data_IF_763291298047
#
_entry.id   IF_763291298047
#
_cell.length_a   1.000
_cell.length_b   1.000
_cell.length_c   1.000
_cell.angle_alpha   90.00
_cell.angle_beta   90.00
_cell.angle_gamma   90.00
#
_symmetry.space_group_name_H-M   'P 1'
#
loop_
_entity.id
_entity.type
_entity.pdbx_description
1 polymer ?
#
# COMPACT_ATOMS: atom_id res chain seq x y z
N UNK A 1 24.31 -22.57 0.57
CA UNK A 1 23.83 -21.64 -0.21
C UNK A 1 22.02 -21.88 -0.21
N UNK A 2 21.50 -22.34 1.01
CA UNK A 2 19.93 -22.46 1.26
C UNK A 2 19.98 -21.18 1.92
N UNK A 3 20.99 -20.63 3.00
CA UNK A 3 20.81 -19.92 4.12
C UNK A 3 20.82 -18.05 3.29
N UNK A 4 21.12 -18.04 2.03
CA UNK A 4 21.64 -16.58 1.67
C UNK A 4 19.83 -16.21 0.98
N UNK A 5 19.12 -17.83 0.51
CA UNK A 5 17.98 -17.58 -0.12
C UNK A 5 16.92 -17.22 0.61
N UNK A 6 16.75 -17.51 1.96
CA UNK A 6 15.15 -17.21 3.12
C UNK A 6 15.77 -15.95 3.54
N UNK A 7 17.01 -15.51 4.14
CA UNK A 7 17.01 -14.14 4.46
C UNK A 7 16.59 -13.03 3.11
N UNK A 8 16.97 -13.06 2.09
CA UNK A 8 16.66 -12.04 0.69
C UNK A 8 14.85 -12.57 0.03
N UNK A 9 14.22 -13.75 0.96
CA UNK A 9 12.75 -13.90 0.69
C UNK A 9 12.13 -13.30 1.72
N UNK A 10 13.07 -13.12 3.48
CA UNK A 10 12.11 -12.41 4.60
C UNK A 10 12.69 -10.82 4.63
N UNK A 11 13.03 -10.43 3.08
CA UNK A 11 13.78 -9.13 3.22
C UNK A 11 12.75 -8.16 2.55
N UNK A 12 11.83 -8.97 1.82
CA UNK A 12 10.63 -8.41 0.46
C UNK A 12 9.33 -8.75 0.60
N UNK A 13 8.75 -9.43 2.10
CA UNK A 13 7.48 -9.55 2.07
C UNK A 13 6.85 -8.32 2.26
N UNK A 14 6.38 -7.77 1.84
CA UNK A 14 5.73 -6.55 2.36
C UNK A 14 4.33 -7.26 2.80
N UNK A 15 4.17 -6.80 4.03
CA UNK A 15 2.45 -6.92 4.87
C UNK A 15 2.12 -5.58 4.90
N UNK A 16 0.35 -5.85 4.50
CA UNK A 16 -0.39 -4.84 5.31
C UNK A 16 -1.22 -5.62 6.19
N UNK A 17 -1.48 -4.44 8.09
CA UNK A 17 -1.38 -5.13 9.22
C UNK A 17 -1.14 -6.16 9.44
N UNK A 18 -0.39 -6.72 9.04
CA UNK A 18 0.43 -7.69 9.35
C UNK A 18 -0.13 -9.11 8.81
N UNK A 19 -0.60 -8.92 7.54
CA UNK A 19 -1.17 -9.67 6.74
C UNK A 19 -0.39 -10.05 5.74
N UNK A 20 -0.07 -10.84 4.54
CA UNK A 20 0.81 -11.13 3.72
C UNK A 20 -0.12 -10.05 2.51
N UNK A 21 0.52 -9.26 1.67
CA UNK A 21 -0.11 -8.57 0.62
C UNK A 21 -1.16 -9.48 -0.29
N UNK A 22 -0.25 -10.55 -0.90
CA UNK A 22 -1.24 -11.46 -1.70
C UNK A 22 -2.50 -11.93 -0.76
N UNK A 23 -2.54 -12.08 0.46
CA UNK A 23 -3.66 -12.52 1.69
C UNK A 23 -4.67 -10.89 1.70
N UNK A 24 -3.70 -10.26 1.59
CA UNK A 24 -4.72 -8.54 2.26
C UNK A 24 -5.84 -8.88 0.57
N UNK A 25 -4.97 -8.85 -0.73
CA UNK A 25 -6.02 -8.52 -2.19
C UNK A 25 -6.94 -9.58 -2.15
N UNK A 26 -7.17 -10.60 -1.47
CA UNK A 26 -8.17 -11.61 -1.85
C UNK A 26 -9.27 -11.63 -1.01
N UNK A 27 -9.18 -10.39 0.39
CA UNK A 27 -9.64 -10.05 1.50
C UNK A 27 -9.95 -8.79 1.53
N UNK A 28 -9.58 -8.12 0.36
CA UNK A 28 -10.11 -6.22 0.32
C UNK A 28 -11.75 -6.39 0.61
N UNK A 29 -11.68 -5.05 1.63
CA UNK A 29 -12.77 -4.27 1.73
C UNK A 29 -12.48 -2.85 1.80
N UNK A 30 -13.36 -2.11 1.51
CA UNK A 30 -13.20 -0.66 1.10
C UNK A 30 -13.76 -0.20 2.60
N UNK A 31 -12.53 0.33 2.94
CA UNK A 31 -12.68 1.02 4.27
C UNK A 31 -13.42 2.31 4.05
N UNK A 32 -15.11 2.17 4.32
CA UNK A 32 -15.95 2.95 4.23
C UNK A 32 -15.86 4.42 5.09
N UNK A 33 -15.03 4.20 6.33
CA UNK A 33 -14.84 4.97 7.56
C UNK A 33 -14.02 6.26 7.22
N UNK A 34 -12.81 5.52 6.58
CA UNK A 34 -11.64 6.21 5.80
C UNK A 34 -12.10 6.82 4.24
N UNK A 35 -13.17 6.35 3.65
CA UNK A 35 -13.35 6.72 2.52
C UNK A 35 -14.94 6.95 2.27
N UNK A 36 -15.47 8.10 2.93
CA UNK A 36 -16.71 8.39 2.67
C UNK A 36 -17.09 7.67 1.47
N UNK A 37 -18.05 7.03 1.00
CA UNK A 37 -18.75 6.61 -0.35
C UNK A 37 -20.12 7.82 -0.80
N UNK A 38 -19.91 8.67 -0.05
CA UNK A 38 -21.46 9.94 -0.02
C UNK A 38 -20.19 10.79 -1.49
N UNK A 39 -19.27 10.85 -1.49
CA UNK A 39 -18.90 11.79 -1.86
C UNK A 39 -19.00 11.68 -3.57
N UNK A 40 -18.91 12.54 -4.39
CA UNK A 40 -18.90 11.79 -5.92
C UNK A 40 -17.76 11.58 -6.34
N UNK A 41 -17.66 10.27 -7.27
CA UNK A 41 -16.16 9.51 -7.83
C UNK A 41 -15.39 10.47 -7.71
N UNK A 42 -15.59 11.10 -8.46
CA UNK A 42 -13.95 12.37 -9.43
C UNK A 42 -13.73 12.71 -8.10
N UNK A 43 -14.64 13.14 -6.97
CA UNK A 43 -13.49 13.85 -6.19
C UNK A 43 -13.01 12.60 -4.89
N UNK A 44 -13.04 11.29 -5.04
CA UNK A 44 -12.42 10.29 -4.67
C UNK A 44 -11.61 9.58 -5.70
N UNK A 45 -11.51 9.83 -6.57
CA UNK A 45 -10.61 9.49 -7.62
C UNK A 45 -9.40 10.29 -7.67
N UNK A 46 -9.49 11.83 -7.67
CA UNK A 46 -8.89 12.93 -7.45
C UNK A 46 -8.24 13.08 -6.19
N UNK A 47 -8.75 12.45 -5.32
CA UNK A 47 -7.81 12.57 -3.72
C UNK A 47 -7.03 11.22 -3.59
N UNK A 48 -7.58 10.21 -4.01
CA UNK A 48 -6.79 8.91 -3.97
C UNK A 48 -5.41 9.53 -4.79
N UNK A 49 -5.71 9.84 -6.04
CA UNK A 49 -4.45 10.30 -7.08
C UNK A 49 -3.39 11.44 -6.19
N UNK A 50 -3.74 12.53 -5.76
CA UNK A 50 -3.11 13.19 -4.85
C UNK A 50 -2.32 12.48 -3.39
N UNK A 51 -2.84 11.44 -2.93
CA UNK A 51 -2.54 10.81 -2.01
C UNK A 51 -1.23 10.10 -2.64
N UNK A 52 -1.42 9.26 -3.68
CA UNK A 52 -0.62 8.40 -4.40
C UNK A 52 0.64 9.05 -4.33
N UNK A 53 0.17 10.55 -5.54
CA UNK A 53 1.24 11.11 -5.92
C UNK A 53 2.55 12.01 -4.99
N UNK A 54 1.83 12.12 -3.93
CA UNK A 54 2.44 12.86 -2.59
C UNK A 54 3.27 11.20 -2.16
N UNK A 55 3.11 10.57 -1.83
CA UNK A 55 3.65 9.36 -1.35
C UNK A 55 4.92 8.94 -2.32
N UNK A 56 4.89 9.19 -3.84
CA UNK A 56 5.64 8.81 -4.44
C UNK A 56 6.84 10.17 -4.70
N UNK A 57 6.15 10.81 -4.44
CA UNK A 57 7.59 12.54 -3.94
C UNK A 57 8.15 11.97 -2.71
N UNK A 58 7.59 11.79 -1.77
CA UNK A 58 8.34 11.41 -0.11
C UNK A 58 9.15 10.19 -0.56
N UNK A 59 8.69 9.46 -1.34
CA UNK A 59 9.51 7.68 -1.67
C UNK A 59 10.76 8.64 -2.87
N UNK A 60 10.79 9.43 -3.50
CA UNK A 60 11.92 9.58 -4.34
C UNK A 60 12.66 10.69 -3.80
N UNK A 61 12.34 11.61 -2.82
CA UNK A 61 13.57 11.93 -1.43
C UNK A 61 14.32 10.90 -0.78
N UNK A 62 15.35 10.41 -1.38
CA UNK A 62 16.08 9.52 -0.73
C UNK A 62 16.16 10.37 0.87
N UNK A 63 15.97 10.23 1.87
CA UNK A 63 16.60 10.30 3.40
C UNK A 63 18.06 10.41 2.53
N UNK A 64 18.82 11.40 3.05
CA UNK A 64 20.07 11.79 2.70
C UNK A 64 21.09 10.85 3.46
#
# INVERSE_FOLDING_TARGET
SLSIKIEDLERTALTIDEVPVDSYLTRFAWDEAKYQTMSPLKEIVTSIHAQVAKIEDDLKKPNR
#
